data_IF_385268683861
#
_entry.id   IF_385268683861
#
_cell.length_a   1.000
_cell.length_b   1.000
_cell.length_c   1.000
_cell.angle_alpha   90.00
_cell.angle_beta   90.00
_cell.angle_gamma   90.00
#
_symmetry.space_group_name_H-M   'P 1'
#
loop_
_entity.id
_entity.type
_entity.pdbx_description
1 polymer ?
#
# COMPACT_ATOMS: atom_id res chain seq x y z
N UNK A 1 -2.23 -8.45 -28.39
CA UNK A 1 -1.09 -8.26 -28.54
C UNK A 1 -0.99 -6.40 -28.47
N UNK A 2 -1.62 -6.07 -28.99
CA UNK A 2 -1.99 -4.20 -29.10
C UNK A 2 -2.10 -3.81 -28.02
N UNK A 3 -2.90 -3.89 -27.16
CA UNK A 3 -3.65 -3.71 -25.99
C UNK A 3 -2.23 -3.77 -24.44
N UNK A 4 -2.08 -4.90 -25.14
CA UNK A 4 -0.64 -4.67 -24.04
C UNK A 4 0.50 -3.95 -24.10
N UNK A 5 0.53 -4.07 -24.99
CA UNK A 5 2.25 -2.70 -25.69
C UNK A 5 1.75 -1.56 -25.22
N UNK A 6 0.51 -1.22 -25.33
CA UNK A 6 0.24 0.29 -25.44
C UNK A 6 -0.06 0.34 -23.63
N UNK A 7 -0.85 -0.80 -23.31
CA UNK A 7 -1.08 -0.52 -21.54
C UNK A 7 1.01 -0.50 -21.34
N UNK A 8 1.74 -1.31 -21.37
CA UNK A 8 3.15 -0.91 -21.16
C UNK A 8 3.83 0.15 -21.14
N UNK A 9 3.38 0.81 -22.32
CA UNK A 9 3.92 2.20 -22.65
C UNK A 9 3.27 3.00 -21.82
N UNK A 10 2.10 3.35 -21.69
CA UNK A 10 0.95 4.05 -20.79
C UNK A 10 1.71 3.75 -18.95
N UNK A 11 2.22 2.77 -18.68
CA UNK A 11 2.11 2.62 -17.38
C UNK A 11 3.83 3.31 -17.06
N UNK A 12 4.96 2.73 -17.63
CA UNK A 12 6.25 3.19 -18.13
C UNK A 12 6.50 4.90 -18.13
N UNK A 13 5.23 5.36 -18.52
CA UNK A 13 5.47 6.64 -19.27
C UNK A 13 5.11 7.79 -17.59
N UNK A 14 4.03 6.88 -16.96
CA UNK A 14 3.88 7.89 -15.62
C UNK A 14 4.66 7.38 -14.84
N UNK A 15 5.85 6.56 -14.61
CA UNK A 15 6.96 5.71 -13.31
C UNK A 15 7.44 6.92 -14.03
N UNK A 16 7.72 7.19 -15.40
CA UNK A 16 8.93 8.14 -16.05
C UNK A 16 8.61 9.59 -15.29
N UNK A 17 7.38 10.28 -15.55
CA UNK A 17 7.27 11.37 -15.33
C UNK A 17 7.34 11.75 -13.47
N UNK A 18 7.02 10.62 -12.91
CA UNK A 18 6.86 10.35 -11.70
C UNK A 18 8.38 10.78 -10.95
N UNK A 19 9.56 10.37 -11.65
CA UNK A 19 10.95 10.00 -11.06
C UNK A 19 11.68 11.26 -11.98
N UNK A 20 11.32 12.10 -12.77
CA UNK A 20 11.76 13.03 -13.56
C UNK A 20 12.76 14.16 -12.42
N UNK A 21 11.67 14.65 -11.36
CA UNK A 21 12.49 15.50 -10.56
C UNK A 21 12.61 15.10 -9.64
N UNK A 22 12.92 13.98 -8.98
CA UNK A 22 13.66 13.53 -8.35
C UNK A 22 14.33 12.47 -8.92
N UNK A 23 15.04 12.40 -10.03
CA UNK A 23 16.24 11.19 -10.45
C UNK A 23 17.13 11.16 -9.76
N UNK A 24 17.98 12.32 -9.29
CA UNK A 24 19.14 11.84 -7.96
C UNK A 24 18.57 11.75 -6.99
N UNK A 25 17.61 12.52 -6.23
CA UNK A 25 17.88 12.22 -4.73
C UNK A 25 16.90 10.16 -4.87
N UNK A 26 16.38 9.65 -5.90
CA UNK A 26 15.70 8.74 -5.59
C UNK A 26 16.83 7.46 -5.74
N UNK A 27 17.98 7.63 -6.81
CA UNK A 27 18.89 6.89 -6.68
C UNK A 27 19.89 7.04 -4.99
N UNK A 28 20.41 8.12 -4.49
CA UNK A 28 20.87 8.16 -3.16
C UNK A 28 19.64 7.48 -2.06
N UNK A 29 18.33 7.42 -2.12
CA UNK A 29 17.77 6.34 -1.38
C UNK A 29 17.47 5.07 -1.79
N UNK A 30 18.05 4.81 -2.71
CA UNK A 30 18.82 2.98 -3.19
C UNK A 30 19.51 2.40 -2.86
N UNK A 31 20.40 3.50 -2.83
CA UNK A 31 22.18 3.39 -2.12
C UNK A 31 21.83 2.96 -0.45
N UNK A 32 21.25 4.09 -0.37
CA UNK A 32 21.30 4.06 1.17
C UNK A 32 20.54 2.92 1.49
N UNK A 33 18.81 2.86 1.56
CA UNK A 33 18.42 1.40 1.91
C UNK A 33 19.20 -0.11 1.42
N UNK A 34 19.52 0.20 0.71
CA UNK A 34 20.73 -1.01 0.38
C UNK A 34 21.62 -1.34 0.98
N UNK A 35 22.34 -0.34 1.47
CA UNK A 35 23.18 -0.41 2.59
C UNK A 35 22.76 -0.75 3.84
N UNK A 36 21.52 -0.06 4.40
CA UNK A 36 20.85 -0.18 5.11
C UNK A 36 20.33 -1.49 5.87
N UNK A 37 20.51 -2.97 4.73
CA UNK A 37 20.14 -4.17 4.34
C UNK A 37 21.07 -5.34 4.21
N UNK A 38 22.25 -4.30 4.67
CA UNK A 38 23.92 -5.27 4.03
C UNK A 38 24.04 -5.77 5.57
N UNK A 39 24.80 -7.00 6.26
CA UNK A 39 25.23 -7.69 6.88
C UNK A 39 26.24 -8.56 6.48
N UNK A 40 27.01 -8.41 6.92
CA UNK A 40 28.44 -9.28 7.18
C UNK A 40 27.86 -11.02 7.33
N UNK A 41 28.51 -12.16 6.67
CA UNK A 41 28.03 -13.11 6.72
C UNK A 41 27.10 -13.96 7.34
N UNK A 42 26.59 -15.13 7.51
CA UNK A 42 25.35 -15.68 7.90
C UNK A 42 23.89 -16.03 7.33
N UNK A 43 23.26 -16.41 8.41
CA UNK A 43 21.97 -16.67 7.86
C UNK A 43 20.81 -15.45 7.63
N UNK A 44 21.33 -14.15 8.63
CA UNK A 44 20.93 -12.77 8.74
C UNK A 44 21.27 -12.42 7.24
N UNK A 45 22.60 -12.31 6.68
CA UNK A 45 23.18 -11.28 5.75
C UNK A 45 22.08 -12.18 4.52
N UNK A 46 22.43 -13.82 4.46
CA UNK A 46 21.31 -13.98 3.27
C UNK A 46 20.12 -13.85 3.28
N UNK A 47 18.67 -14.18 4.19
CA UNK A 47 17.82 -13.35 4.33
C UNK A 47 17.50 -11.64 3.99
N UNK A 48 18.15 -10.74 4.47
CA UNK A 48 18.53 -9.54 4.01
C UNK A 48 18.51 -9.49 2.47
N UNK A 49 19.39 -10.11 2.01
CA UNK A 49 19.79 -10.26 0.66
C UNK A 49 18.68 -10.20 -0.12
N UNK A 50 18.33 -11.72 0.35
CA UNK A 50 17.06 -11.87 -0.45
C UNK A 50 15.76 -11.10 -0.43
N UNK A 51 15.44 -10.52 0.44
CA UNK A 51 14.60 -9.18 0.74
C UNK A 51 15.24 -8.20 -0.36
N UNK A 52 16.80 -7.99 -0.13
CA UNK A 52 16.68 -6.56 -1.17
C UNK A 52 16.37 -7.19 -2.95
N UNK A 53 16.81 -7.96 -2.78
CA UNK A 53 16.38 -8.71 -4.27
C UNK A 53 15.27 -8.85 -4.55
N UNK A 54 14.34 -7.94 -4.10
CA UNK A 54 12.53 -8.05 -4.50
C UNK A 54 12.29 -6.61 -4.48
N UNK A 55 13.10 -5.82 -5.27
CA UNK A 55 13.10 -4.49 -5.30
C UNK A 55 11.62 -3.54 -5.95
N UNK A 56 10.84 -3.41 -4.73
CA UNK A 56 9.58 -2.80 -5.44
C UNK A 56 9.74 -1.96 -6.37
N UNK A 57 8.28 -0.96 -6.88
CA UNK A 57 8.12 0.09 -7.85
C UNK A 57 8.95 1.34 -6.83
N UNK A 58 8.98 1.38 -5.44
CA UNK A 58 9.98 2.42 -5.02
C UNK A 58 8.40 3.46 -4.84
N UNK A 59 6.94 3.43 -5.12
CA UNK A 59 6.19 4.25 -5.23
C UNK A 59 6.37 5.03 -3.53
N UNK A 60 6.50 4.54 -2.71
CA UNK A 60 6.57 5.06 -1.67
C UNK A 60 7.71 6.42 -0.80
N UNK A 61 9.17 5.84 -1.38
CA UNK A 61 9.99 6.63 -1.35
C UNK A 61 9.50 8.11 -2.33
N UNK A 62 9.44 7.33 -3.47
CA UNK A 62 8.82 8.52 -4.40
C UNK A 62 8.16 9.54 -4.06
N UNK A 63 7.09 9.37 -3.23
CA UNK A 63 5.96 9.83 -2.36
C UNK A 63 6.23 10.91 -1.62
N UNK A 64 7.77 10.58 -0.77
CA UNK A 64 8.31 11.37 0.15
C UNK A 64 9.17 12.32 -0.16
N UNK A 65 10.17 11.71 -1.33
CA UNK A 65 10.74 12.87 -1.95
C UNK A 65 10.24 14.26 -2.79
N UNK A 66 9.03 13.86 -3.65
CA UNK A 66 8.07 14.58 -4.40
C UNK A 66 7.47 15.67 -3.39
N UNK A 67 7.16 14.95 -2.28
CA UNK A 67 6.35 16.03 -1.31
C UNK A 67 7.23 16.91 -0.58
N UNK A 68 8.83 16.05 -0.18
CA UNK A 68 10.10 17.56 0.28
C UNK A 68 10.42 18.40 -1.02
N UNK A 69 10.57 17.93 -2.14
CA UNK A 69 10.48 18.29 -3.23
C UNK A 69 9.52 19.66 -3.49
N UNK A 70 8.68 19.47 -3.13
CA UNK A 70 6.76 20.77 -3.07
C UNK A 70 7.39 21.53 -2.46
N UNK A 71 7.86 21.57 -1.18
CA UNK A 71 7.51 22.49 0.26
C UNK A 71 9.35 22.94 0.17
N UNK A 72 10.49 22.36 -0.45
CA UNK A 72 11.28 22.71 -0.06
C UNK A 72 12.74 21.59 -0.88
N UNK A 73 13.80 21.63 -0.43
CA UNK A 73 14.73 20.86 -0.80
C UNK A 73 14.61 18.89 -0.44
N UNK A 74 15.26 18.32 -0.83
CA UNK A 74 15.78 17.16 -0.08
C UNK A 74 16.64 16.90 0.30
N UNK A 75 16.92 16.98 1.67
CA UNK A 75 18.26 16.91 2.51
C UNK A 75 18.49 15.34 3.28
N UNK A 76 19.56 15.72 4.07
CA UNK A 76 19.79 14.39 4.48
C UNK A 76 18.46 13.46 5.81
N UNK A 77 18.03 14.60 6.20
CA UNK A 77 16.84 14.30 6.52
C UNK A 77 15.89 13.07 6.21
N UNK A 78 15.36 14.57 5.42
CA UNK A 78 14.18 13.66 4.10
C UNK A 78 14.53 12.00 3.79
N UNK A 79 16.03 11.95 3.03
CA UNK A 79 16.71 10.95 3.01
C UNK A 79 16.55 9.37 4.38
N UNK A 80 16.86 9.67 5.12
CA UNK A 80 16.89 9.04 6.23
C UNK A 80 15.03 8.69 7.26
N UNK A 81 14.59 9.66 6.97
CA UNK A 81 13.10 9.66 7.08
C UNK A 81 12.51 8.11 5.95
N UNK A 82 12.89 8.44 4.80
CA UNK A 82 12.43 7.89 3.53
C UNK A 82 12.75 6.53 3.43
N UNK A 83 13.82 6.12 4.31
CA UNK A 83 14.86 4.91 4.20
C UNK A 83 13.98 4.23 5.74
N UNK A 84 13.71 4.73 6.50
CA UNK A 84 12.68 4.65 7.97
C UNK A 84 11.95 4.39 7.89
N UNK A 85 11.28 4.35 7.23
CA UNK A 85 9.37 4.33 6.14
C UNK A 85 9.41 3.19 5.98
N UNK A 86 10.86 2.90 4.27
CA UNK A 86 10.39 1.83 3.97
C UNK A 86 10.48 1.13 4.35
N UNK A 87 11.73 0.86 5.15
CA UNK A 87 12.40 -0.21 6.19
C UNK A 87 11.10 -0.95 7.39
N UNK A 88 10.27 -0.01 7.85
CA UNK A 88 9.01 -0.32 8.46
C UNK A 88 8.30 -1.31 7.67
N UNK A 89 7.93 -0.51 6.67
CA UNK A 89 7.03 -1.14 5.61
C UNK A 89 7.69 -2.59 5.21
N UNK A 90 9.03 -2.38 5.24
CA UNK A 90 9.62 -3.81 4.77
C UNK A 90 9.69 -4.61 5.81
N UNK A 91 9.51 -4.24 7.17
CA UNK A 91 9.56 -5.61 8.39
C UNK A 91 8.05 -5.94 8.89
N UNK A 92 7.30 -4.86 7.88
CA UNK A 92 5.73 -5.68 8.25
C UNK A 92 5.06 -6.52 7.14
N UNK A 93 5.58 -6.14 6.37
CA UNK A 93 5.24 -7.35 5.04
C UNK A 93 6.31 -8.36 5.27
N UNK A 94 7.79 -8.59 5.95
CA UNK A 94 7.98 -10.13 6.45
C UNK A 94 7.47 -10.87 7.46
N UNK A 95 6.45 -9.40 8.37
CA UNK A 95 5.79 -10.04 9.46
C UNK A 95 4.27 -11.00 9.18
N UNK A 96 3.56 -9.82 7.99
CA UNK A 96 2.46 -10.50 7.37
C UNK A 96 2.32 -11.34 6.39
N UNK A 97 3.77 -11.91 5.96
CA UNK A 97 3.90 -13.28 5.73
C UNK A 97 4.30 -14.59 6.34
N UNK A 98 4.31 -14.19 7.50
CA UNK A 98 4.07 -15.01 9.04
C UNK A 98 3.00 -15.32 9.42
N UNK A 99 2.13 -14.36 9.63
CA UNK A 99 0.92 -13.95 10.23
C UNK A 99 -0.14 -14.75 9.25
N UNK A 100 0.04 -14.36 7.95
CA UNK A 100 -0.80 -14.67 6.59
C UNK A 100 -0.63 -16.32 6.32
N UNK A 101 0.71 -16.93 6.67
CA UNK A 101 1.66 -18.26 6.35
C UNK A 101 1.51 -18.20 4.78
N UNK A 102 1.84 -16.75 4.49
CA UNK A 102 2.08 -16.83 2.83
C UNK A 102 3.49 -17.55 2.44
N UNK A 103 3.31 -18.16 1.90
CA UNK A 103 4.41 -18.99 0.84
C UNK A 103 5.29 -18.48 -0.19
N UNK A 104 4.69 -17.24 -1.10
CA UNK A 104 5.48 -15.97 -1.74
C UNK A 104 5.01 -14.80 -1.81
N UNK A 105 5.95 -13.71 -2.28
CA UNK A 105 5.71 -12.80 -2.47
C UNK A 105 6.34 -12.36 -3.51
N UNK A 106 5.47 -11.64 -4.31
CA UNK A 106 5.86 -10.96 -5.70
C UNK A 106 6.81 -12.07 -6.86
N UNK A 107 6.29 -12.74 -6.69
CA UNK A 107 6.74 -14.19 -7.48
C UNK A 107 7.55 -14.83 -7.26
N UNK A 108 8.00 -14.81 -5.50
CA UNK A 108 9.20 -15.50 -5.32
C UNK A 108 8.94 -15.83 -3.47
N UNK A 109 9.70 -16.79 -3.58
CA UNK A 109 9.26 -17.52 -1.81
C UNK A 109 9.62 -16.44 -1.04
N UNK A 110 8.49 -16.55 0.24
CA UNK A 110 8.77 -15.49 0.90
C UNK A 110 9.54 -15.68 2.44
N UNK A 111 10.17 -15.21 3.01
CA UNK A 111 10.97 -15.57 4.24
C UNK A 111 10.84 -16.39 5.17
N UNK A 112 9.58 -16.79 5.76
CA UNK A 112 9.17 -18.05 6.22
C UNK A 112 8.75 -19.15 5.46
N UNK A 113 8.66 -19.08 4.31
CA UNK A 113 9.34 -20.30 3.05
C UNK A 113 10.48 -20.58 2.72
N UNK A 114 11.37 -19.78 2.72
CA UNK A 114 13.05 -19.78 1.91
C UNK A 114 13.34 -20.28 3.77
N UNK A 115 13.48 -19.83 4.74
CA UNK A 115 14.21 -20.37 5.99
C UNK A 115 13.21 -20.57 7.12
N UNK A 116 12.34 -19.98 7.70
CA UNK A 116 11.75 -20.62 8.12
C UNK A 116 10.56 -19.59 9.23
N UNK A 117 9.36 -19.66 10.29
CA UNK A 117 8.93 -18.47 11.17
C UNK A 117 10.03 -17.82 11.80
N UNK A 118 10.78 -18.58 12.28
CA UNK A 118 11.52 -17.79 13.52
C UNK A 118 12.53 -16.47 13.03
N UNK A 119 13.60 -17.18 11.59
CA UNK A 119 13.98 -16.50 10.56
C UNK A 119 13.16 -15.52 10.74
N UNK A 120 12.10 -15.67 10.05
CA UNK A 120 11.30 -14.57 8.94
C UNK A 120 11.12 -13.23 10.25
N UNK A 121 10.56 -14.07 11.15
CA UNK A 121 9.93 -12.73 12.48
C UNK A 121 11.62 -12.40 13.60
N UNK A 122 12.66 -13.06 13.56
CA UNK A 122 13.54 -12.05 13.75
C UNK A 122 14.45 -10.97 12.57
N UNK A 123 14.03 -11.15 11.38
CA UNK A 123 14.93 -10.47 10.33
C UNK A 123 13.87 -9.57 10.14
N UNK A 124 12.38 -9.80 10.35
CA UNK A 124 11.90 -8.51 10.57
C UNK A 124 12.04 -7.58 11.82
N UNK A 125 12.51 -7.90 12.70
CA UNK A 125 12.16 -7.11 14.18
C UNK A 125 14.26 -6.66 13.96
N UNK A 126 14.84 -6.72 13.03
CA UNK A 126 15.79 -6.70 13.02
C UNK A 126 15.93 -5.03 12.04
N UNK A 127 15.50 -5.52 10.62
CA UNK A 127 14.78 -4.66 9.89
C UNK A 127 13.83 -3.82 10.69
N UNK A 128 13.15 -3.81 11.37
CA UNK A 128 12.25 -2.93 12.17
C UNK A 128 12.99 -2.03 12.75
N UNK A 129 14.38 -2.53 13.95
CA UNK A 129 15.03 -2.15 14.87
C UNK A 129 15.93 -0.76 13.91
N UNK A 130 16.90 -1.29 12.83
CA UNK A 130 17.45 -0.64 11.36
C UNK A 130 16.28 0.96 11.03
N UNK A 131 15.13 0.39 10.78
CA UNK A 131 14.56 1.59 10.68
C UNK A 131 14.34 2.45 11.59
N UNK A 132 13.75 2.49 13.07
CA UNK A 132 14.48 3.04 13.90
C UNK A 132 15.60 4.17 13.86
N UNK A 133 16.61 3.11 13.73
CA UNK A 133 17.71 3.62 13.90
C UNK A 133 18.57 5.05 12.58
N UNK A 134 17.58 4.39 11.42
CA UNK A 134 17.32 5.62 10.25
C UNK A 134 16.83 6.77 10.70
N UNK A 135 15.39 6.68 11.34
CA UNK A 135 14.46 7.41 12.20
C UNK A 135 15.74 8.69 12.88
N UNK A 136 15.87 8.13 13.76
CA UNK A 136 17.00 8.51 14.90
C UNK A 136 17.79 9.61 14.32
N UNK A 137 18.52 9.12 13.18
CA UNK A 137 19.29 10.45 12.51
C UNK A 137 18.79 11.42 11.89
N UNK A 138 17.37 11.64 11.86
CA UNK A 138 16.69 12.89 11.99
C UNK A 138 16.06 14.39 12.40
N UNK A 139 17.24 13.56 13.68
CA UNK A 139 17.22 14.39 14.99
C UNK A 139 15.98 15.51 15.10
N UNK A 140 14.49 14.78 14.36
CA UNK A 140 13.28 15.26 14.43
C UNK A 140 11.97 14.33 15.55
N UNK A 141 11.79 14.48 16.54
CA UNK A 141 10.61 14.22 17.41
C UNK A 141 9.48 14.18 16.57
N UNK A 142 9.14 15.05 16.13
CA UNK A 142 7.71 15.09 14.84
C UNK A 142 8.08 13.64 14.10
N UNK A 143 8.85 13.56 13.32
CA UNK A 143 8.91 12.11 12.25
C UNK A 143 9.64 11.16 13.05
N UNK A 144 10.35 11.05 14.26
CA UNK A 144 10.26 9.80 14.92
C UNK A 144 8.85 8.93 15.92
N UNK A 145 7.81 10.16 16.12
CA UNK A 145 6.41 9.89 16.39
C UNK A 145 5.60 9.40 15.61
N UNK A 146 5.61 10.43 14.11
CA UNK A 146 5.19 9.76 13.13
C UNK A 146 5.09 8.45 12.45
N UNK A 147 6.57 8.12 12.90
CA UNK A 147 6.98 6.46 12.20
C UNK A 147 6.60 5.69 13.39
N UNK A 148 6.33 6.17 14.67
CA UNK A 148 6.35 5.12 15.77
C UNK A 148 4.28 4.76 15.80
N UNK A 149 3.77 6.00 15.79
CA UNK A 149 2.57 6.06 15.28
C UNK A 149 2.10 5.07 14.21
N UNK A 150 2.59 5.02 12.67
CA UNK A 150 2.49 4.24 12.02
C UNK A 150 2.69 3.25 12.27
N UNK A 151 3.50 2.70 12.62
CA UNK A 151 3.61 0.91 13.30
C UNK A 151 2.85 0.53 14.30
N UNK A 152 2.41 1.51 15.04
CA UNK A 152 1.02 1.02 16.40
C UNK A 152 -0.04 0.98 15.24
N UNK A 153 -0.22 1.81 14.57
CA UNK A 153 -1.40 2.08 13.52
C UNK A 153 -2.17 0.45 12.20
N UNK A 154 -0.67 0.05 11.90
CA UNK A 154 -0.35 -0.69 11.40
C UNK A 154 -0.96 -2.38 11.82
N UNK A 155 -0.74 -2.35 12.99
CA UNK A 155 -0.57 -3.49 14.26
C UNK A 155 -2.45 -3.21 14.27
N UNK A 156 -2.81 -2.29 14.74
CA UNK A 156 -4.19 -2.14 14.84
C UNK A 156 -5.22 -2.55 13.72
N UNK A 157 -4.94 -2.00 13.02
CA UNK A 157 -5.21 -2.27 11.37
C UNK A 157 -5.21 -3.66 11.16
N UNK A 158 -4.39 -4.60 11.57
CA UNK A 158 -4.57 -5.92 11.45
C UNK A 158 -4.93 -6.66 12.03
N UNK A 159 -4.87 -6.65 13.41
CA UNK A 159 -5.70 -6.91 14.74
C UNK A 159 -7.66 -6.42 14.26
N UNK A 160 -8.07 -5.72 13.84
CA UNK A 160 -9.44 -5.03 13.11
C UNK A 160 -9.63 -6.19 12.25
N UNK A 161 -8.88 -6.29 11.49
CA UNK A 161 -8.99 -7.03 10.19
C UNK A 161 -9.28 -8.35 10.37
N UNK A 162 -8.41 -9.31 11.42
CA UNK A 162 -8.81 -10.03 11.92
C UNK A 162 -10.05 -10.35 13.18
N UNK A 163 -9.94 -9.60 13.59
CA UNK A 163 -11.41 -9.47 14.58
C UNK A 163 -12.98 -8.94 13.91
N UNK A 164 -12.54 -8.63 12.61
CA UNK A 164 -13.89 -8.56 11.61
C UNK A 164 -14.43 -9.56 11.25
N UNK A 165 -13.51 -10.46 10.79
CA UNK A 165 -13.43 -11.84 10.21
C UNK A 165 -14.56 -12.55 11.13
N UNK A 166 -14.40 -12.33 12.11
CA UNK A 166 -15.18 -12.82 13.39
C UNK A 166 -16.72 -12.54 13.32
N UNK A 167 -16.75 -11.31 12.77
CA UNK A 167 -18.33 -10.28 13.02
C UNK A 167 -19.14 -10.70 11.48
N UNK A 168 -20.17 -10.51 12.20
CA UNK A 168 -21.07 -11.08 11.12
C UNK A 168 -22.60 -10.17 10.24
N UNK A 169 -21.62 -8.93 10.69
CA UNK A 169 -21.95 -7.57 10.16
C UNK A 169 -20.89 -7.59 8.65
N UNK A 170 -21.74 -6.66 7.59
CA UNK A 170 -21.22 -6.18 6.19
C UNK A 170 -21.04 -4.63 6.43
N UNK A 171 -20.63 -3.64 7.16
CA UNK A 171 -20.26 -2.66 7.57
C UNK A 171 -19.02 -2.20 6.42
N UNK A 172 -19.84 -1.53 5.37
CA UNK A 172 -18.82 -0.38 4.48
C UNK A 172 -17.63 0.43 5.49
N UNK A 173 -18.40 1.15 7.04
CA UNK A 173 -17.57 1.94 7.60
C UNK A 173 -16.37 1.02 7.84
N UNK A 174 -16.48 -0.12 8.55
CA UNK A 174 -15.33 -1.12 9.01
C UNK A 174 -14.05 -1.34 7.56
N UNK A 175 -14.98 -1.65 6.94
CA UNK A 175 -13.79 -1.88 5.57
C UNK A 175 -13.20 -0.70 5.24
N UNK A 176 -13.38 0.83 5.54
CA UNK A 176 -12.71 2.03 4.95
C UNK A 176 -11.79 1.94 6.59
N UNK A 177 -12.09 1.80 7.37
CA UNK A 177 -11.43 1.49 8.92
C UNK A 177 -10.14 0.72 8.69
N UNK A 178 -10.65 -0.53 7.96
CA UNK A 178 -9.49 -1.62 7.60
C UNK A 178 -8.46 -1.03 6.96
N UNK A 179 -8.91 -0.23 5.70
CA UNK A 179 -8.45 -0.15 4.56
C UNK A 179 -7.49 1.11 5.43
N UNK A 180 -8.24 1.90 5.85
CA UNK A 180 -7.95 2.90 6.31
C UNK A 180 -6.06 3.02 6.99
N UNK A 181 -6.32 2.10 8.05
CA UNK A 181 -5.15 1.45 9.09
C UNK A 181 -4.04 0.99 8.25
N UNK A 182 -4.45 -0.36 7.68
CA UNK A 182 -3.53 -1.02 7.55
C UNK A 182 -2.99 -0.73 5.89
N UNK A 183 -3.62 0.03 5.24
CA UNK A 183 -3.04 0.55 4.04
C UNK A 183 -2.78 2.24 3.55
N UNK A 184 -3.93 2.82 3.81
CA UNK A 184 -3.81 4.38 3.71
C UNK A 184 -2.74 5.15 4.62
N UNK A 185 -2.34 4.58 5.48
CA UNK A 185 -1.76 5.56 7.00
C UNK A 185 -0.60 4.87 6.41
N UNK A 186 0.25 4.34 5.68
CA UNK A 186 1.64 4.45 4.98
C UNK A 186 1.69 5.76 4.11
N UNK A 187 1.16 5.53 3.05
CA UNK A 187 0.87 6.79 2.47
C UNK A 187 0.61 8.14 3.05
N UNK A 188 -0.10 8.26 3.72
CA UNK A 188 -0.57 9.52 4.84
C UNK A 188 0.90 9.85 5.23
N UNK A 189 1.46 8.98 6.16
CA UNK A 189 2.82 9.03 6.37
C UNK A 189 3.89 9.52 5.37
N UNK A 190 3.99 9.06 4.74
CA UNK A 190 4.91 9.37 3.30
C UNK A 190 4.92 10.48 2.82
N UNK A 191 3.31 11.32 2.51
CA UNK A 191 3.15 12.70 2.71
C UNK A 191 3.46 13.83 3.62
N UNK A 192 3.05 13.39 4.45
CA UNK A 192 3.26 13.91 6.08
C UNK A 192 4.73 14.27 6.11
N UNK A 193 5.74 12.87 6.28
CA UNK A 193 7.05 13.04 6.68
C UNK A 193 7.81 13.98 5.63
N UNK A 194 7.54 13.37 4.05
CA UNK A 194 7.99 14.60 2.76
C UNK A 194 8.01 16.14 3.40
N UNK A 195 6.54 16.26 3.14
CA UNK A 195 6.51 17.53 3.87
C UNK A 195 7.08 18.50 4.80
N UNK A 196 7.16 17.52 6.14
CA UNK A 196 7.42 18.08 7.44
C UNK A 196 8.73 17.83 7.35
N UNK A 197 9.98 16.96 6.79
CA UNK A 197 11.44 17.26 6.68
C UNK A 197 11.75 18.13 5.54
N UNK A 198 11.20 18.73 4.86
CA UNK A 198 11.20 20.03 4.04
C UNK A 198 10.67 21.38 4.43
N UNK A 199 10.77 21.48 5.63
CA UNK A 199 10.01 22.52 6.95
C UNK A 199 8.76 23.33 6.27
N UNK A 200 7.50 22.21 5.58
CA UNK A 200 6.35 22.38 5.11
C UNK A 200 5.65 23.27 6.75
N UNK A 201 4.72 24.54 6.85
CA UNK A 201 3.97 24.65 7.89
C UNK A 201 2.77 23.69 8.06
N UNK A 202 2.34 23.60 9.28
CA UNK A 202 1.47 22.61 10.22
C UNK A 202 0.37 22.06 9.66
N UNK A 203 -0.08 23.21 8.84
CA UNK A 203 -1.40 23.45 7.38
C UNK A 203 -0.99 22.34 6.49
N UNK A 204 0.38 22.83 5.98
CA UNK A 204 0.43 22.05 4.80
C UNK A 204 0.66 20.71 4.86
N UNK A 205 1.16 20.33 6.34
CA UNK A 205 1.25 19.05 6.39
C UNK A 205 0.39 18.47 6.24
N UNK A 206 -0.76 18.40 7.52
CA UNK A 206 -2.26 17.94 7.49
C UNK A 206 -2.63 17.94 6.07
N UNK A 207 -2.43 18.72 5.13
CA UNK A 207 -2.94 19.09 4.10
C UNK A 207 -2.33 17.97 2.89
N UNK A 208 -0.85 17.76 3.46
CA UNK A 208 -0.06 16.71 2.49
C UNK A 208 -0.75 15.50 3.03
N UNK A 209 -0.84 15.41 4.37
CA UNK A 209 -1.05 13.77 5.05
C UNK A 209 -2.64 13.36 4.69
N UNK A 210 -3.55 14.54 4.45
CA UNK A 210 -5.15 14.08 3.83
C UNK A 210 -4.54 13.34 2.53
N UNK A 211 -4.02 14.55 1.63
CA UNK A 211 -3.37 13.78 0.30
C UNK A 211 -2.91 12.55 -0.04
N UNK A 212 -2.04 11.94 1.09
CA UNK A 212 -1.35 10.73 0.89
C UNK A 212 -2.57 9.41 1.51
N UNK A 213 -3.91 9.91 2.51
CA UNK A 213 -4.48 9.31 2.70
C UNK A 213 -5.38 8.97 1.45
N UNK A 214 -5.40 9.74 0.75
CA UNK A 214 -6.20 9.80 -0.48
C UNK A 214 -5.79 8.83 -1.48
N UNK A 215 -4.55 9.62 -1.89
CA UNK A 215 -3.92 7.76 -2.59
C UNK A 215 -3.70 6.37 -1.72
N UNK A 216 -3.64 6.53 -0.74
CA UNK A 216 -3.87 4.92 -0.10
C UNK A 216 -5.26 4.10 -0.42
N UNK A 217 -6.16 5.02 -0.01
CA UNK A 217 -7.73 4.47 -0.62
C UNK A 217 -8.30 4.17 -1.77
N UNK A 218 -7.46 5.26 -3.01
CA UNK A 218 -7.36 4.60 -3.88
C UNK A 218 -6.83 3.23 -4.13
N UNK A 219 -5.80 3.21 -4.04
CA UNK A 219 -4.98 2.62 -3.92
C UNK A 219 -5.33 0.86 -3.67
N UNK A 220 -6.27 0.92 -2.56
CA UNK A 220 -6.56 -0.11 -2.08
C UNK A 220 -8.10 -0.42 -3.20
N UNK A 221 -8.80 0.35 -2.97
CA UNK A 221 -10.37 0.15 -3.95
C UNK A 221 -9.83 -0.12 -5.47
N UNK A 222 -8.60 -0.06 -5.74
CA UNK A 222 -8.23 -0.33 -7.04
C UNK A 222 -7.94 -1.74 -6.73
N UNK A 223 -6.69 -2.32 -5.80
CA UNK A 223 -6.79 -3.49 -5.96
C UNK A 223 -7.90 -4.52 -5.86
N UNK A 224 -8.67 -4.24 -4.32
CA UNK A 224 -10.21 -4.88 -4.88
C UNK A 224 -10.87 -5.26 -5.80
N UNK A 225 -10.80 -4.13 -6.52
CA UNK A 225 -12.00 -4.01 -8.00
C UNK A 225 -10.84 -5.17 -8.76
N UNK A 226 -9.56 -5.28 -8.86
CA UNK A 226 -8.89 -6.24 -9.71
C UNK A 226 -9.20 -7.59 -9.14
N UNK A 227 -9.57 -7.42 -8.09
CA UNK A 227 -9.68 -9.42 -7.59
C UNK A 227 -10.82 -9.48 -8.16
N UNK A 228 -12.27 -8.69 -8.85
CA UNK A 228 -12.47 -9.76 -9.29
C UNK A 228 -12.84 -9.95 -10.57
N UNK A 229 -11.86 -9.70 -11.30
CA UNK A 229 -11.74 -9.94 -12.71
C UNK A 229 -10.35 -11.07 -12.98
N UNK A 230 -10.43 -11.60 -14.53
CA UNK A 230 -9.65 -13.20 -14.54
C UNK A 230 -8.28 -12.28 -14.81
N UNK A 231 -7.23 -12.74 -14.64
CA UNK A 231 -6.06 -12.42 -14.67
C UNK A 231 -5.73 -13.24 -15.16
N UNK A 232 -5.37 -13.89 -16.38
CA UNK A 232 -4.48 -14.66 -17.08
C UNK A 232 -3.22 -14.33 -17.16
N UNK A 233 -2.84 -12.67 -16.71
CA UNK A 233 -1.65 -12.52 -16.74
C UNK A 233 -0.84 -12.30 -15.71
N UNK A 234 -1.65 -12.20 -14.37
CA UNK A 234 -0.85 -12.47 -12.81
C UNK A 234 -0.95 -13.57 -12.81
N UNK A 235 -1.65 -14.94 -12.92
CA UNK A 235 -1.65 -15.69 -12.70
C UNK A 235 -2.80 -16.28 -11.25
N UNK A 236 -3.01 -15.28 -10.78
CA UNK A 236 -4.33 -15.16 -9.71
C UNK A 236 -5.41 -16.01 -9.79
N UNK A 237 -6.31 -16.44 -9.19
CA UNK A 237 -7.20 -16.88 -9.47
C UNK A 237 -8.03 -15.64 -9.09
N UNK A 238 -9.60 -15.50 -9.53
CA UNK A 238 -10.79 -14.22 -9.50
C UNK A 238 -10.96 -14.75 -7.43
N UNK A 239 -11.27 -13.62 -7.04
CA UNK A 239 -11.64 -13.98 -5.64
C UNK A 239 -10.95 -14.73 -4.72
N UNK A 240 -9.84 -13.66 -4.61
CA UNK A 240 -8.29 -14.11 -3.76
C UNK A 240 -9.03 -13.68 -2.62
N UNK A 241 -9.04 -12.46 -2.46
CA UNK A 241 -9.74 -11.64 -1.31
C UNK A 241 -10.54 -12.53 -0.25
N UNK A 242 -11.69 -13.06 -0.85
CA UNK A 242 -13.09 -13.94 -0.39
C UNK A 242 -12.25 -15.27 -0.21
N UNK A 243 -10.98 -15.78 -0.80
CA UNK A 243 -10.44 -16.81 -0.59
C UNK A 243 -9.94 -16.87 0.75
N UNK A 244 -9.24 -15.96 1.31
CA UNK A 244 -8.85 -15.34 2.55
C UNK A 244 -9.94 -14.99 3.59
N UNK A 245 -10.64 -14.82 3.40
CA UNK A 245 -12.00 -14.25 4.44
C UNK A 245 -12.12 -13.07 4.21
N UNK A 246 -11.92 -12.23 3.68
CA UNK A 246 -11.73 -11.05 2.92
C UNK A 246 -13.51 -10.51 2.20
N UNK A 247 -14.09 -9.92 2.99
CA UNK A 247 -15.46 -9.07 2.07
C UNK A 247 -15.11 -7.41 1.33
N UNK A 248 -14.35 -7.02 0.72
CA UNK A 248 -14.29 -6.22 -0.40
C UNK A 248 -15.47 -5.29 -1.15
N UNK A 249 -15.00 -4.06 -1.17
CA UNK A 249 -16.20 -2.92 -1.23
C UNK A 249 -16.95 -3.31 -2.22
N UNK A 250 -16.66 -3.54 -3.31
CA UNK A 250 -17.90 -4.04 -4.31
C UNK A 250 -18.91 -5.13 -4.07
N UNK A 251 -18.44 -6.39 -3.39
CA UNK A 251 -19.69 -7.20 -2.63
C UNK A 251 -20.05 -6.77 -1.32
N UNK A 252 -19.30 -5.98 -0.39
CA UNK A 252 -20.02 -5.02 0.41
C UNK A 252 -21.71 -4.37 0.00
N UNK A 253 -21.35 -3.47 -0.80
CA UNK A 253 -22.49 -2.59 -1.49
C UNK A 253 -23.27 -3.38 -1.93
N UNK A 254 -23.06 -4.26 -2.82
CA UNK A 254 -24.17 -5.89 -3.38
C UNK A 254 -24.68 -6.24 -2.42
N UNK A 255 -24.67 -6.49 -1.34
CA UNK A 255 -25.14 -7.27 0.28
C UNK A 255 -26.08 -6.12 1.51
N UNK A 256 -25.36 -4.97 0.78
CA UNK A 256 -26.12 -3.74 1.94
C UNK A 256 -27.79 -3.68 0.63
N UNK A 257 -27.34 -3.34 -0.54
CA UNK A 257 -28.23 -3.17 -1.35
C UNK A 257 -29.42 -4.08 -1.58
N UNK A 258 -28.88 -5.53 -2.05
CA UNK A 258 -29.77 -6.75 -2.52
C UNK A 258 -29.41 -7.63 -1.63
N UNK A 259 -29.87 -7.66 -0.27
CA UNK A 259 -29.62 -8.64 0.61
C UNK A 259 -30.46 -10.42 0.54
N UNK A 260 -29.82 -10.54 -0.41
CA UNK A 260 -30.82 -11.74 -1.01
C UNK A 260 -30.12 -13.32 0.13
N UNK A 261 -31.06 -13.83 0.86
CA UNK A 261 -30.73 -14.69 1.64
C UNK A 261 -29.89 -16.00 1.85
N UNK A 262 -29.61 -16.02 0.49
CA UNK A 262 -28.35 -16.97 -0.46
C UNK A 262 -26.83 -16.57 -0.66
N UNK A 263 -27.24 -15.13 -0.87
CA UNK A 263 -25.65 -14.63 -1.00
C UNK A 263 -25.22 -14.11 0.44
N UNK A 264 -26.02 -13.98 1.27
CA UNK A 264 -25.48 -13.39 2.79
C UNK A 264 -25.17 -14.78 3.86
N UNK A 265 -25.88 -15.87 3.39
CA UNK A 265 -25.58 -17.43 3.29
C UNK A 265 -23.83 -17.56 3.37
N UNK A 266 -23.72 -17.31 1.82
CA UNK A 266 -22.60 -17.86 1.14
C UNK A 266 -20.89 -16.75 1.85
N UNK A 267 -21.47 -15.04 1.92
CA UNK A 267 -20.68 -14.09 2.83
C UNK A 267 -20.68 -14.28 4.14
N UNK A 268 -21.37 -15.38 4.87
CA UNK A 268 -20.80 -15.81 6.57
C UNK A 268 -19.76 -17.19 6.01
N UNK A 269 -20.21 -17.99 5.04
CA UNK A 269 -19.22 -18.81 4.58
C UNK A 269 -17.66 -17.99 4.24
N UNK A 270 -17.85 -17.45 3.61
CA UNK A 270 -16.39 -16.18 3.35
C UNK A 270 -15.34 -16.35 4.97
N UNK A 271 -16.46 -15.30 5.60
CA UNK A 271 -15.91 -15.10 7.13
C UNK A 271 -15.74 -16.40 7.70
N UNK A 272 -16.01 -17.55 7.58
CA UNK A 272 -15.43 -18.52 8.23
C UNK A 272 -14.46 -19.53 7.98
N UNK A 273 -13.79 -19.21 6.53
CA UNK A 273 -13.28 -19.91 5.47
C UNK A 273 -13.72 -20.73 5.16
N UNK A 274 -15.10 -20.96 5.19
CA UNK A 274 -15.61 -22.48 4.94
C UNK A 274 -16.03 -22.29 3.11
N UNK A 275 -16.07 -21.17 2.49
CA UNK A 275 -16.23 -21.25 1.31
C UNK A 275 -15.67 -22.18 0.15
N UNK A 276 -15.95 -22.51 -0.84
CA UNK A 276 -15.39 -23.21 -1.91
C UNK A 276 -15.01 -22.00 -3.36
N UNK A 277 -14.69 -22.39 -4.21
CA UNK A 277 -13.80 -21.78 -5.42
C UNK A 277 -15.26 -21.66 -6.24
N UNK A 278 -16.48 -22.36 -6.65
CA UNK A 278 -17.57 -22.60 -7.19
C UNK A 278 -18.54 -21.34 -6.47
N UNK A 279 -18.74 -21.37 -5.17
CA UNK A 279 -19.57 -20.31 -4.31
C UNK A 279 -18.71 -18.99 -4.35
N UNK A 280 -17.47 -18.63 -4.56
CA UNK A 280 -16.70 -17.32 -4.66
C UNK A 280 -17.13 -16.84 -6.35
N UNK A 281 -16.67 -17.45 -6.95
CA UNK A 281 -17.70 -17.12 -8.55
C UNK A 281 -18.90 -16.79 -8.20
N UNK A 282 -20.10 -17.50 -7.75
CA UNK A 282 -21.31 -17.00 -7.21
C UNK A 282 -21.29 -15.45 -6.62
N UNK A 283 -20.54 -15.22 -6.25
CA UNK A 283 -20.23 -14.41 -4.81
C UNK A 283 -19.57 -12.54 -6.01
N UNK A 284 -18.82 -13.11 -6.58
CA UNK A 284 -18.11 -12.51 -7.95
C UNK A 284 -19.36 -11.83 -8.92
N UNK A 285 -19.94 -13.06 -9.79
CA UNK A 285 -21.31 -12.80 -10.27
C UNK A 285 -22.05 -11.96 -9.46
N UNK A 286 -22.20 -12.58 -8.37
CA UNK A 286 -23.22 -11.08 -8.01
C UNK A 286 -22.90 -9.89 -7.37
N UNK A 287 -21.95 -9.45 -7.09
CA UNK A 287 -21.16 -8.45 -7.24
C UNK A 287 -21.54 -7.56 -8.12
N UNK A 288 -21.06 -7.89 -9.11
CA UNK A 288 -20.58 -7.54 -10.88
C UNK A 288 -22.11 -7.16 -11.15
N UNK A 289 -23.23 -7.84 -10.77
CA UNK A 289 -24.67 -7.89 -11.28
C UNK A 289 -25.55 -6.97 -10.60
N UNK A 290 -24.79 -6.92 -9.76
CA UNK A 290 -25.58 -5.84 -8.55
C UNK A 290 -24.89 -4.03 -8.34
N UNK A 291 -23.70 -3.94 -9.41
CA UNK A 291 -23.67 -2.61 -9.64
C UNK A 291 -22.62 -2.25 -8.81
N UNK A 292 -21.92 -3.33 -7.70
CA UNK A 292 -20.99 -3.10 -6.73
C UNK A 292 -19.59 -2.79 -7.53
N UNK A 293 -19.14 -3.07 -8.67
CA UNK A 293 -17.81 -2.56 -9.46
C UNK A 293 -17.95 -1.37 -9.84
N UNK A 294 -19.17 -0.70 -10.54
CA UNK A 294 -19.38 0.88 -10.84
C UNK A 294 -18.87 1.65 -9.56
N UNK A 295 -19.92 0.95 -8.59
CA UNK A 295 -19.97 1.32 -6.68
C UNK A 295 -18.55 1.87 -6.79
N UNK A 296 -17.35 0.49 -6.55
CA UNK A 296 -16.55 0.85 -6.01
C UNK A 296 -15.64 2.21 -7.16
N UNK A 297 -15.53 1.77 -8.35
CA UNK A 297 -15.03 2.98 -9.14
C UNK A 297 -15.62 4.46 -9.09
N UNK A 298 -16.89 4.78 -8.94
CA UNK A 298 -17.51 6.10 -8.26
C UNK A 298 -16.60 6.45 -6.67
N UNK A 299 -16.63 5.35 -6.07
CA UNK A 299 -16.04 5.70 -5.08
C UNK A 299 -14.64 6.49 -4.92
N UNK A 300 -13.50 5.16 -5.88
CA UNK A 300 -12.55 6.00 -5.92
C UNK A 300 -11.95 6.98 -6.58
N UNK A 301 -13.31 7.32 -7.63
CA UNK A 301 -13.01 8.88 -8.64
C UNK A 301 -13.32 10.06 -7.47
N UNK A 302 -14.19 9.63 -6.32
CA UNK A 302 -14.62 10.72 -5.35
C UNK A 302 -13.42 11.09 -4.71
N UNK A 303 -12.20 9.92 -4.43
CA UNK A 303 -11.14 10.15 -3.17
C UNK A 303 -10.46 10.84 -4.66
N UNK A 304 -10.43 10.72 -5.80
CA UNK A 304 -9.43 10.99 -7.06
C UNK A 304 -9.51 12.54 -6.94
N UNK A 305 -11.03 13.29 -7.03
CA UNK A 305 -11.41 14.52 -7.00
C UNK A 305 -10.99 15.01 -5.91
N UNK A 306 -10.81 14.56 -4.45
CA UNK A 306 -10.43 15.14 -3.25
C UNK A 306 -9.03 15.72 -3.06
N UNK A 307 -8.08 14.41 -3.82
CA UNK A 307 -6.98 14.43 -3.71
C UNK A 307 -6.56 15.02 -5.14
N UNK A 308 -7.23 15.37 -5.79
CA UNK A 308 -6.41 16.46 -6.96
C UNK A 308 -6.53 17.82 -6.26
N UNK A 309 -7.84 18.52 -5.14
CA UNK A 309 -7.19 19.59 -4.72
C UNK A 309 -5.94 20.00 -3.77
N UNK A 310 -5.93 19.26 -3.05
CA UNK A 310 -4.34 19.17 -2.75
C UNK A 310 -3.48 19.76 -3.92
N UNK A 311 -3.29 19.11 -4.71
CA UNK A 311 -2.16 19.39 -6.40
C UNK A 311 -2.26 21.15 -6.61
N UNK A 312 -3.80 21.32 -6.86
CA UNK A 312 -4.58 22.23 -7.43
C UNK A 312 -3.71 23.71 -6.24
N UNK A 313 -3.95 23.31 -4.84
CA UNK A 313 -4.01 24.52 -4.23
C UNK A 313 -2.43 23.83 -3.60
N UNK A 314 -1.62 23.19 -3.43
CA UNK A 314 -0.52 23.42 -2.60
C UNK A 314 0.72 23.20 -3.65
N UNK A 315 0.66 22.80 -4.88
CA UNK A 315 1.71 22.31 -5.74
C UNK A 315 1.86 23.55 -6.90
N UNK A 316 2.68 24.19 -6.64
CA UNK A 316 3.29 25.28 -7.73
C UNK A 316 4.04 25.24 -8.82
N UNK A 317 4.72 24.41 -8.42
CA UNK A 317 6.29 24.12 -9.35
C UNK A 317 5.39 22.93 -10.38
N UNK A 318 5.50 23.76 -12.04
CA UNK A 318 5.42 23.10 -12.69
C UNK A 318 5.89 21.43 -13.30
N UNK A 319 7.16 21.00 -12.82
CA UNK A 319 7.66 19.81 -12.55
C UNK A 319 6.80 18.64 -11.90
N UNK A 320 6.89 19.29 -10.17
CA UNK A 320 6.40 18.47 -9.04
C UNK A 320 4.85 18.43 -9.70
N UNK A 321 4.34 19.28 -10.31
CA UNK A 321 3.02 19.69 -10.36
C UNK A 321 2.45 18.03 -11.20
N UNK A 322 3.10 17.85 -12.55
CA UNK A 322 3.17 16.97 -13.41
C UNK A 322 3.08 16.03 -12.75
N UNK A 323 4.52 15.41 -12.02
CA UNK A 323 4.44 14.18 -10.99
C UNK A 323 3.50 13.44 -10.18
N UNK A 324 3.28 14.96 -9.65
CA UNK A 324 2.28 14.30 -8.07
C UNK A 324 0.21 14.24 -8.62
N UNK A 325 0.35 14.56 -10.32
CA UNK A 325 -0.98 14.50 -10.81
C UNK A 325 -0.82 12.87 -11.75
N UNK A 326 0.68 12.43 -12.36
CA UNK A 326 0.87 11.00 -13.07
C UNK A 326 0.94 9.99 -11.53
N UNK A 327 1.36 10.64 -10.16
CA UNK A 327 1.13 9.42 -9.23
C UNK A 327 0.06 9.13 -8.88
N UNK A 328 -1.00 10.26 -8.72
CA UNK A 328 -2.40 10.43 -8.67
C UNK A 328 -3.42 9.74 -9.84
N UNK A 329 -2.58 9.67 -10.85
CA UNK A 329 -3.37 8.75 -12.30
C UNK A 329 -3.22 7.62 -12.15
N UNK A 330 -1.74 7.43 -12.06
CA UNK A 330 -1.43 5.69 -11.32
C UNK A 330 -2.02 5.19 -10.94
N UNK A 331 -2.35 5.72 -9.71
CA UNK A 331 -2.87 4.86 -8.38
C UNK A 331 -4.21 4.68 -8.88
N UNK A 332 -5.01 5.48 -9.68
CA UNK A 332 -6.28 5.53 -9.93
C UNK A 332 -6.51 4.10 -11.29
N UNK A 333 -5.50 4.67 -12.34
CA UNK A 333 -5.36 3.97 -13.93
C UNK A 333 -4.60 3.03 -13.96
N UNK A 334 -3.62 2.35 -12.91
CA UNK A 334 -2.96 1.39 -13.12
C UNK A 334 -4.51 0.02 -13.75
N UNK A 335 -3.64 -0.75 -15.09
CA UNK A 335 -3.89 -2.04 -14.75
C UNK A 335 -3.00 -2.86 -14.39
N UNK A 336 -3.94 -4.04 -14.79
CA UNK A 336 -3.30 -5.27 -13.69
C UNK A 336 -2.29 -5.82 -14.33
#
# INVERSE_FOLDING_TARGET
MSNFVGNLRTYMDYLAAIREPISTEIVDFIELFNRSLTHEDGLLGQALEHIRKRAGKRMRPMLILLMARNFGEVTEVTQNAAVGLELLHTASLVHDDVVDESSERRGQASVNASYDNKVAVLVGDYILSTALLHVSFTHNETIIRYLAELGRTLSDGEILQLSNIQRVDFSEEVYYEVIKQKTAALFEACAAIGALSAGASDEAVEAAKLFGQRLGIIFQIRDDIFDYYDSKEIGKPTGNDMAEGKLTLPVLYALNNSPYESMVTLARKVKEGTINPDEIAVLVDFAKVQGGIEYAEKRMLDFHREAQQFIDQYVTAPDIKRSLQAYLDFMSERKL
#
